data_IF_538479086332
#
_entry.id   IF_538479086332
#
_cell.length_a   1.000
_cell.length_b   1.000
_cell.length_c   1.000
_cell.angle_alpha   90.00
_cell.angle_beta   90.00
_cell.angle_gamma   90.00
#
_symmetry.space_group_name_H-M   'P 1'
#
loop_
_entity.id
_entity.type
_entity.pdbx_description
1 polymer ?
#
# COMPACT_ATOMS: atom_id res chain seq x y z
N UNK A 1 35.84 -10.89 13.69
CA UNK A 1 34.59 -11.20 12.49
C UNK A 1 33.08 -10.76 13.18
N UNK A 2 32.47 -9.74 13.43
CA UNK A 2 31.08 -9.37 13.98
C UNK A 2 30.17 -10.71 13.37
N UNK A 3 29.69 -11.47 14.50
CA UNK A 3 28.83 -13.19 14.29
C UNK A 3 28.46 -12.97 15.20
N UNK A 4 26.63 -13.30 15.12
CA UNK A 4 25.68 -13.29 15.95
C UNK A 4 25.74 -14.65 16.37
N UNK A 5 26.31 -14.97 17.54
CA UNK A 5 26.56 -16.30 18.30
C UNK A 5 25.27 -17.18 18.30
N UNK A 6 24.08 -16.93 18.45
CA UNK A 6 22.71 -17.55 18.12
C UNK A 6 22.01 -17.51 16.87
N UNK A 7 22.43 -17.19 15.95
CA UNK A 7 22.11 -17.01 14.24
C UNK A 7 21.60 -18.52 14.08
N UNK A 8 22.01 -19.72 14.30
CA UNK A 8 21.68 -20.76 13.73
C UNK A 8 20.83 -21.45 14.33
N UNK A 9 20.33 -20.99 15.67
CA UNK A 9 19.58 -21.70 16.29
C UNK A 9 18.04 -20.77 16.07
N UNK A 10 18.05 -19.53 15.77
CA UNK A 10 17.32 -18.55 15.02
C UNK A 10 16.59 -19.00 14.18
N UNK A 11 17.80 -19.04 12.52
CA UNK A 11 17.41 -19.25 11.77
C UNK A 11 16.56 -20.92 11.38
N UNK A 12 16.72 -21.70 12.65
CA UNK A 12 16.68 -23.08 12.88
C UNK A 12 14.92 -23.01 13.51
N UNK A 13 14.46 -22.12 13.92
CA UNK A 13 13.31 -22.56 14.67
C UNK A 13 12.11 -22.56 13.31
N UNK A 14 11.34 -23.15 13.35
CA UNK A 14 10.13 -23.17 12.61
C UNK A 14 8.94 -22.19 12.51
N UNK A 15 8.85 -21.32 13.32
CA UNK A 15 8.76 -20.04 13.80
C UNK A 15 9.39 -18.89 12.64
N UNK A 16 10.15 -19.28 12.61
CA UNK A 16 11.16 -18.54 12.04
C UNK A 16 11.30 -18.83 10.47
N UNK A 17 10.95 -20.11 9.86
CA UNK A 17 10.69 -20.45 8.56
C UNK A 17 9.99 -20.71 7.98
N UNK A 18 8.67 -20.23 8.77
CA UNK A 18 7.07 -19.97 8.68
C UNK A 18 6.94 -18.25 8.38
N UNK A 19 7.20 -17.43 9.25
CA UNK A 19 7.46 -16.08 8.98
C UNK A 19 7.92 -15.73 7.41
N UNK A 20 9.23 -16.71 7.07
CA UNK A 20 9.87 -16.03 5.39
C UNK A 20 8.75 -16.86 4.66
N UNK A 21 8.12 -18.00 4.69
CA UNK A 21 7.49 -18.97 4.19
C UNK A 21 5.89 -18.15 4.06
N UNK A 22 5.48 -17.39 4.77
CA UNK A 22 4.60 -16.36 5.23
C UNK A 22 4.86 -15.36 3.96
N UNK A 23 5.72 -14.72 4.28
CA UNK A 23 6.39 -13.21 3.39
C UNK A 23 6.09 -13.92 2.07
N UNK A 24 6.78 -14.79 1.70
CA UNK A 24 7.10 -15.30 -0.15
C UNK A 24 5.46 -15.51 -0.43
N UNK A 25 4.62 -16.44 0.21
CA UNK A 25 3.60 -16.03 -0.53
C UNK A 25 2.61 -15.32 -0.38
N UNK A 26 2.53 -13.87 0.45
CA UNK A 26 2.06 -12.72 0.65
C UNK A 26 2.62 -11.82 -1.12
N UNK A 27 3.83 -11.68 -1.09
CA UNK A 27 4.61 -11.68 -1.95
C UNK A 27 4.38 -11.82 -3.47
N UNK A 28 4.33 -12.95 -3.45
CA UNK A 28 3.61 -14.08 -4.76
C UNK A 28 2.44 -13.55 -5.04
N UNK A 29 1.36 -13.55 -4.00
CA UNK A 29 -0.10 -13.02 -4.16
C UNK A 29 -0.41 -11.87 -4.51
N UNK A 30 0.55 -10.76 -4.02
CA UNK A 30 0.61 -9.28 -4.43
C UNK A 30 1.19 -9.29 -5.84
N UNK A 31 1.87 -9.86 -6.52
CA UNK A 31 2.41 -9.66 -7.85
C UNK A 31 0.92 -10.74 -8.38
N UNK A 32 0.54 -11.71 -8.28
CA UNK A 32 -0.50 -12.12 -9.27
C UNK A 32 -2.42 -11.12 -9.45
N UNK A 33 -2.28 -10.89 -8.18
CA UNK A 33 -3.48 -9.68 -7.85
C UNK A 33 -2.87 -8.38 -8.66
N UNK A 34 -1.95 -8.26 -8.16
CA UNK A 34 -1.81 -6.89 -9.41
C UNK A 34 -1.87 -6.70 -10.38
N UNK A 35 -1.50 -8.01 -11.09
CA UNK A 35 -1.50 -8.16 -12.84
C UNK A 35 -3.34 -8.50 -12.94
N UNK A 36 -4.25 -8.94 -12.22
CA UNK A 36 -5.57 -9.15 -12.41
C UNK A 36 -6.18 -7.04 -11.97
N UNK A 37 -5.58 -6.81 -11.24
CA UNK A 37 -6.26 -5.31 -10.98
C UNK A 37 -5.80 -5.08 -12.27
N UNK A 38 -4.57 -4.88 -12.67
CA UNK A 38 -4.16 -3.94 -13.52
C UNK A 38 -5.17 -4.50 -15.42
N UNK A 39 -5.37 -5.51 -15.41
CA UNK A 39 -6.12 -6.16 -16.66
C UNK A 39 -7.53 -5.41 -16.53
N UNK A 40 -8.05 -5.65 -15.04
CA UNK A 40 -9.47 -5.13 -14.49
C UNK A 40 -9.49 -3.35 -14.50
N UNK A 41 -8.78 -2.92 -14.41
CA UNK A 41 -8.69 -1.43 -14.67
C UNK A 41 -8.38 -0.65 -16.12
N UNK A 42 -7.54 -1.72 -16.92
CA UNK A 42 -7.74 -1.45 -18.05
C UNK A 42 -9.51 -1.33 -18.59
N UNK A 43 -10.06 -2.13 -18.29
CA UNK A 43 -11.62 -2.47 -19.21
C UNK A 43 -12.33 -1.71 -18.07
N UNK A 44 -11.90 -1.15 -17.41
CA UNK A 44 -12.97 0.03 -16.36
C UNK A 44 -13.06 1.25 -17.33
N UNK A 45 -14.07 1.73 -17.64
CA UNK A 45 -14.08 3.38 -17.82
C UNK A 45 -14.62 3.91 -16.61
N UNK A 46 -14.93 3.56 -15.83
CA UNK A 46 -15.54 4.64 -14.69
C UNK A 46 -14.77 5.53 -14.10
N UNK A 47 -13.24 5.41 -13.68
CA UNK A 47 -12.25 6.11 -13.15
C UNK A 47 -11.17 7.52 -14.61
N UNK A 48 -11.24 8.60 -13.85
CA UNK A 48 -10.48 9.60 -14.08
C UNK A 48 -9.43 9.21 -14.30
N UNK A 49 -8.74 9.78 -15.62
CA UNK A 49 -7.80 8.95 -15.66
C UNK A 49 -6.22 9.30 -14.97
N UNK A 50 -6.36 10.79 -14.15
CA UNK A 50 -5.85 11.13 -12.92
C UNK A 50 -5.60 9.72 -12.03
N UNK A 51 -7.06 9.07 -11.29
CA UNK A 51 -6.70 8.71 -10.69
C UNK A 51 -5.97 7.31 -11.04
N UNK A 52 -6.13 6.65 -12.54
CA UNK A 52 -5.92 5.39 -12.80
C UNK A 52 -4.20 6.07 -12.66
N UNK A 53 -3.59 6.46 -13.31
CA UNK A 53 -2.18 6.75 -13.09
C UNK A 53 -1.36 6.88 -11.87
N UNK A 54 -2.24 7.35 -10.71
CA UNK A 54 -1.94 7.67 -9.76
C UNK A 54 -2.07 6.10 -8.74
N UNK A 55 -3.11 5.20 -9.36
CA UNK A 55 -3.00 4.18 -8.75
C UNK A 55 -2.03 3.00 -9.13
N UNK A 56 -1.48 3.51 -10.40
CA UNK A 56 -0.52 2.28 -11.41
C UNK A 56 0.82 2.53 -10.48
N UNK A 57 0.98 3.95 -9.97
CA UNK A 57 1.88 4.38 -9.57
C UNK A 57 2.53 3.77 -8.28
N UNK A 58 1.36 4.15 -6.90
CA UNK A 58 0.86 2.90 -5.77
C UNK A 58 0.91 1.38 -6.39
N UNK A 59 0.68 0.76 -7.36
CA UNK A 59 0.67 -0.30 -7.83
C UNK A 59 2.30 -0.93 -7.72
N UNK A 60 2.77 -0.15 -8.57
CA UNK A 60 4.32 -0.12 -9.03
C UNK A 60 5.02 -0.41 -7.84
N UNK A 61 4.81 0.86 -6.86
CA UNK A 61 5.59 0.57 -5.76
C UNK A 61 5.53 -0.64 -4.84
N UNK A 62 3.90 -0.85 -4.55
CA UNK A 62 3.96 -2.29 -3.94
C UNK A 62 4.75 -3.66 -4.80
N UNK A 63 4.55 -3.58 -6.16
CA UNK A 63 5.17 -4.75 -6.77
C UNK A 63 6.69 -4.91 -6.76
N UNK A 64 7.33 -3.71 -6.78
CA UNK A 64 8.84 -3.73 -6.45
C UNK A 64 9.19 -3.72 -5.36
N UNK A 65 8.53 -3.86 -3.99
CA UNK A 65 8.62 -4.33 -2.69
C UNK A 65 8.67 -5.44 -2.64
N UNK A 66 7.63 -5.98 -3.36
CA UNK A 66 6.91 -7.16 -3.43
C UNK A 66 8.11 -8.02 -4.00
N UNK A 67 8.55 -8.42 -5.20
CA UNK A 67 9.97 -8.80 -5.41
C UNK A 67 11.08 -8.96 -4.94
N UNK A 68 11.96 -7.31 -4.14
CA UNK A 68 12.17 -7.82 -3.62
C UNK A 68 12.45 -7.85 -2.38
N UNK A 69 11.31 -8.46 -1.38
CA UNK A 69 11.03 -8.78 -0.07
C UNK A 69 11.22 -10.21 -0.94
N UNK A 70 10.62 -11.12 -2.07
CA UNK A 70 10.62 -12.45 -1.99
C UNK A 70 12.44 -12.56 -2.42
N UNK A 71 12.81 -11.98 -3.48
CA UNK A 71 14.11 -12.19 -3.35
C UNK A 71 15.37 -12.16 -1.76
N UNK A 72 14.91 -11.03 -1.56
CA UNK A 72 15.59 -11.18 0.51
C UNK A 72 15.41 -13.06 0.59
N UNK A 73 13.67 -13.18 1.27
CA UNK A 73 13.45 -14.39 2.01
C UNK A 73 13.80 -15.34 1.12
N UNK A 74 13.70 -15.75 -0.35
CA UNK A 74 14.36 -16.70 -0.91
C UNK A 74 16.22 -17.05 -0.41
N UNK A 75 16.93 -15.93 -0.96
CA UNK A 75 18.03 -15.80 -0.68
C UNK A 75 18.28 -16.78 0.85
N UNK A 76 17.96 -15.87 1.29
CA UNK A 76 17.82 -16.07 3.02
C UNK A 76 17.67 -17.72 3.43
N UNK A 77 16.82 -18.10 2.89
CA UNK A 77 16.43 -19.52 3.01
C UNK A 77 17.02 -20.58 2.43
N UNK A 78 17.37 -19.94 1.39
CA UNK A 78 19.04 -20.87 0.88
C UNK A 78 20.03 -20.70 1.68
N UNK A 79 20.61 -20.04 2.15
CA UNK A 79 21.09 -19.59 2.69
C UNK A 79 21.44 -20.26 3.68
N UNK A 80 19.72 -20.49 4.61
CA UNK A 80 19.12 -21.22 6.05
C UNK A 80 19.89 -22.76 5.89
N UNK A 81 19.40 -23.02 4.30
CA UNK A 81 19.79 -24.55 4.16
C UNK A 81 20.97 -25.46 3.62
N UNK A 82 21.64 -23.90 3.29
CA UNK A 82 23.06 -24.80 2.86
C UNK A 82 24.18 -24.16 3.72
N UNK A 83 24.10 -23.48 5.00
CA UNK A 83 24.92 -23.07 5.71
C UNK A 83 26.21 -24.10 6.14
N UNK A 84 27.33 -23.59 6.17
CA UNK A 84 28.50 -24.82 6.53
C UNK A 84 28.40 -24.53 7.94
N UNK A 85 28.97 -22.94 7.94
CA UNK A 85 29.73 -22.09 9.28
C UNK A 85 28.83 -20.90 10.10
N UNK A 86 28.54 -21.33 11.02
CA UNK A 86 27.24 -20.53 11.86
C UNK A 86 27.67 -19.12 11.52
N UNK A 87 28.53 -18.48 11.18
CA UNK A 87 29.31 -17.05 10.80
C UNK A 87 28.86 -16.81 9.30
N UNK A 88 28.61 -17.73 8.54
CA UNK A 88 28.02 -17.66 7.19
C UNK A 88 26.26 -16.79 7.09
N UNK A 89 26.00 -17.16 8.12
CA UNK A 89 24.49 -16.69 8.38
C UNK A 89 24.16 -15.12 8.65
N UNK A 90 25.38 -14.50 9.56
CA UNK A 90 25.60 -12.97 9.72
C UNK A 90 25.26 -12.27 8.40
N UNK A 91 25.01 -11.41 8.08
CA UNK A 91 24.92 -10.54 6.85
C UNK A 91 25.72 -9.27 7.90
N UNK A 92 26.63 -8.53 6.78
CA UNK A 92 27.21 -6.75 7.25
C UNK A 92 26.08 -6.17 6.90
N UNK A 93 25.84 -5.31 8.04
CA UNK A 93 24.96 -4.31 7.21
C UNK A 93 25.24 -3.44 5.56
N UNK A 94 26.23 -3.41 5.55
CA UNK A 94 26.92 -2.68 4.32
C UNK A 94 26.21 -3.84 3.11
N UNK A 95 26.47 -5.16 3.04
CA UNK A 95 25.40 -6.25 1.93
C UNK A 95 24.12 -5.79 2.08
N UNK A 96 23.65 -5.37 2.88
CA UNK A 96 22.29 -5.01 3.12
C UNK A 96 21.72 -3.73 2.58
N UNK A 97 23.11 -2.99 2.41
CA UNK A 97 22.43 -1.53 2.05
C UNK A 97 21.36 -1.06 0.96
N UNK A 98 22.05 -1.67 -0.34
CA UNK A 98 21.08 -1.78 -1.63
C UNK A 98 19.29 -2.40 -1.06
N UNK A 99 19.69 -3.62 -0.66
CA UNK A 99 17.77 -3.75 -0.09
C UNK A 99 17.17 -2.62 0.60
N UNK A 100 18.15 -2.45 1.46
CA UNK A 100 17.32 -1.61 2.99
C UNK A 100 16.74 -0.34 1.93
N UNK A 101 17.60 0.42 1.21
CA UNK A 101 17.18 1.20 0.41
C UNK A 101 15.96 1.17 -0.67
N UNK A 102 16.21 0.07 -1.22
CA UNK A 102 15.09 0.06 -2.06
C UNK A 102 13.67 -0.36 -1.47
N UNK A 103 13.60 -0.91 -0.47
CA UNK A 103 12.63 -1.57 0.20
C UNK A 103 11.94 -0.18 0.96
N UNK A 104 13.18 0.86 1.45
CA UNK A 104 12.89 1.99 2.12
C UNK A 104 11.91 2.98 1.13
N UNK A 105 12.55 3.22 -0.16
CA UNK A 105 12.17 3.83 -1.39
C UNK A 105 10.63 3.57 -1.42
N UNK A 106 10.20 2.21 -1.84
CA UNK A 106 9.32 1.30 -1.82
C UNK A 106 7.96 1.79 -0.60
N UNK A 107 8.29 1.59 0.50
CA UNK A 107 7.96 2.00 1.63
C UNK A 107 7.43 3.38 1.22
N UNK A 108 8.33 4.02 1.49
CA UNK A 108 7.90 5.98 1.00
C UNK A 108 7.08 6.10 -0.33
N UNK A 109 7.45 5.44 -1.38
CA UNK A 109 6.48 5.57 -2.38
C UNK A 109 5.04 5.32 -1.69
N UNK A 110 4.81 4.22 -1.29
CA UNK A 110 3.59 3.37 -1.06
C UNK A 110 2.37 4.69 -0.12
N UNK A 111 3.49 5.02 1.03
CA UNK A 111 3.03 6.33 1.92
C UNK A 111 2.88 7.79 1.46
N UNK A 112 3.49 7.70 0.19
CA UNK A 112 3.17 9.19 -0.67
C UNK A 112 2.10 9.29 -1.46
N UNK A 113 2.18 7.70 -2.00
CA UNK A 113 0.95 7.92 -3.10
C UNK A 113 -0.12 7.74 -2.46
N UNK A 114 -0.73 7.53 -1.21
CA UNK A 114 -2.20 7.77 -0.70
C UNK A 114 -2.25 8.82 -0.10
N UNK A 115 -1.12 9.89 0.19
CA UNK A 115 -1.68 10.88 0.27
C UNK A 115 -2.09 11.62 -0.92
N UNK A 116 -0.72 11.56 -2.14
CA UNK A 116 -1.10 12.20 -3.15
C UNK A 116 -2.74 11.62 -4.14
N UNK A 117 -3.25 10.37 -3.67
CA UNK A 117 -4.15 10.39 -3.83
C UNK A 117 -5.60 11.03 -3.36
N UNK A 118 -5.41 11.07 -2.08
CA UNK A 118 -6.52 12.41 -1.21
C UNK A 118 -6.21 13.61 -1.56
N UNK A 119 -5.46 13.94 -1.67
CA UNK A 119 -4.95 15.70 -2.51
C UNK A 119 -5.46 15.14 -4.00
N UNK A 120 -5.25 14.29 -4.97
CA UNK A 120 -5.97 14.47 -5.96
C UNK A 120 -7.60 14.96 -5.58
N UNK A 121 -8.11 14.04 -4.76
CA UNK A 121 -9.45 14.21 -4.79
C UNK A 121 -9.60 15.27 -4.12
N UNK A 122 -9.45 16.18 -3.32
CA UNK A 122 -9.18 16.91 -2.61
C UNK A 122 -9.54 18.21 -3.74
N UNK A 123 -8.43 17.94 -4.79
CA UNK A 123 -8.68 19.07 -5.97
C UNK A 123 -9.67 18.82 -6.94
N UNK A 124 -9.96 17.55 -7.13
CA UNK A 124 -11.68 17.30 -7.78
C UNK A 124 -12.80 17.79 -7.39
N UNK A 125 -12.55 17.85 -5.37
CA UNK A 125 -14.17 17.81 -4.70
C UNK A 125 -14.10 20.12 -4.73
N UNK A 126 -13.33 20.58 -4.65
CA UNK A 126 -13.07 21.83 -4.51
C UNK A 126 -12.69 22.59 -5.36
N UNK A 127 -11.84 22.24 -6.61
CA UNK A 127 -11.49 22.81 -7.50
C UNK A 127 -11.98 22.32 -9.01
N UNK A 128 -13.14 21.91 -8.87
CA UNK A 128 -13.33 20.94 -10.26
C UNK A 128 -13.72 21.41 -11.43
N UNK A 129 -13.60 22.85 -12.24
CA UNK A 129 -13.09 23.78 -13.02
C UNK A 129 -11.78 23.38 -13.78
N UNK A 130 -10.96 23.48 -12.48
CA UNK A 130 -9.68 23.68 -12.93
C UNK A 130 -9.69 21.96 -12.95
N UNK A 131 -9.45 21.20 -12.53
CA UNK A 131 -9.58 19.74 -12.31
C UNK A 131 -9.88 19.07 -13.52
N UNK A 132 -11.22 19.26 -14.02
CA UNK A 132 -11.47 18.71 -15.83
C UNK A 132 -10.76 19.74 -16.17
N UNK A 133 -9.92 20.51 -16.54
CA UNK A 133 -9.28 20.86 -17.78
C UNK A 133 -7.55 20.39 -17.25
N UNK A 134 -7.26 19.98 -15.87
CA UNK A 134 -5.51 19.80 -16.15
C UNK A 134 -5.20 18.44 -14.98
N UNK A 135 -6.55 17.85 -15.06
CA UNK A 135 -6.59 16.78 -14.41
C UNK A 135 -4.72 15.71 -14.68
N UNK A 136 -4.61 15.86 -15.83
CA UNK A 136 -3.85 14.63 -16.21
C UNK A 136 -2.27 15.23 -15.46
N UNK A 137 -2.09 16.43 -16.25
CA UNK A 137 -1.12 17.22 -15.82
C UNK A 137 -0.30 17.13 -14.58
N UNK A 138 -1.81 17.50 -13.38
CA UNK A 138 -1.53 17.47 -12.10
C UNK A 138 -1.28 16.11 -11.33
N UNK A 139 -2.08 14.99 -11.91
CA UNK A 139 -1.44 13.62 -11.70
C UNK A 139 -0.09 13.38 -12.24
N UNK A 140 0.71 13.87 -13.49
CA UNK A 140 1.90 13.89 -13.51
C UNK A 140 3.16 14.07 -12.82
N UNK A 141 2.58 15.63 -12.56
CA UNK A 141 3.22 16.49 -11.57
C UNK A 141 3.12 15.90 -10.13
N UNK A 142 2.42 15.35 -9.68
CA UNK A 142 2.02 14.76 -8.10
C UNK A 142 2.81 13.37 -8.49
N UNK A 143 2.88 12.34 -10.00
CA UNK A 143 3.70 11.34 -9.37
C UNK A 143 5.22 11.68 -9.57
N UNK A 144 6.10 12.52 -10.41
CA UNK A 144 7.30 12.86 -10.42
C UNK A 144 7.74 13.40 -8.70
N UNK A 145 6.75 14.18 -8.42
CA UNK A 145 6.93 14.65 -6.51
C UNK A 145 6.93 13.25 -5.61
N UNK A 146 5.91 12.54 -6.22
CA UNK A 146 6.45 11.17 -5.28
C UNK A 146 7.54 10.34 -5.52
N UNK A 147 7.73 10.37 -6.38
CA UNK A 147 9.10 9.34 -7.26
C UNK A 147 10.47 10.33 -6.56
N UNK A 148 10.40 11.17 -6.66
CA UNK A 148 11.24 12.60 -6.09
C UNK A 148 11.92 12.17 -4.38
N UNK A 149 10.60 12.70 -4.07
CA UNK A 149 10.55 12.24 -2.35
C UNK A 149 10.65 10.97 -1.99
N UNK A 150 10.55 10.33 -1.89
CA UNK A 150 10.72 8.70 -2.03
C UNK A 150 12.27 8.33 -2.46
N UNK A 151 12.95 9.24 -3.19
CA UNK A 151 14.22 8.94 -3.53
C UNK A 151 15.26 9.47 -2.27
N UNK A 152 14.39 11.34 -2.13
CA UNK A 152 15.29 11.99 -1.15
C UNK A 152 15.46 11.50 0.06
N UNK A 153 14.38 10.71 0.71
CA UNK A 153 14.03 10.48 2.18
C UNK A 153 14.79 9.74 2.56
N UNK A 154 14.79 8.06 1.97
CA UNK A 154 16.06 7.28 2.38
C UNK A 154 17.29 7.85 2.14
N UNK A 155 17.76 8.65 0.78
CA UNK A 155 18.74 9.20 1.07
C UNK A 155 19.33 9.82 1.89
N UNK A 156 18.67 10.82 2.77
CA UNK A 156 18.93 11.10 3.95
C UNK A 156 19.34 10.62 5.05
N UNK A 157 18.02 9.59 5.05
CA UNK A 157 18.23 8.44 6.44
C UNK A 157 19.61 7.79 6.52
N UNK A 158 19.90 7.57 5.47
CA UNK A 158 21.11 6.52 5.45
C UNK A 158 22.17 7.22 4.83
N UNK A 159 22.60 8.45 5.00
CA UNK A 159 23.55 9.01 4.50
C UNK A 159 24.73 8.70 5.46
N UNK A 160 24.69 8.94 6.61
CA UNK A 160 25.94 8.36 7.89
C UNK A 160 25.60 7.98 8.63
N UNK A 161 25.22 6.86 7.69
CA UNK A 161 24.97 5.20 8.10
C UNK A 161 26.62 4.27 8.02
N UNK A 162 27.70 3.66 9.55
CA UNK A 162 28.34 3.14 9.29
C UNK A 162 28.84 1.99 8.44
N UNK A 163 27.03 1.13 8.73
CA UNK A 163 27.53 0.15 7.72
C UNK A 163 28.18 -1.28 8.27
N UNK A 164 28.41 -1.14 9.71
CA UNK A 164 29.37 -2.00 10.18
C UNK A 164 28.61 -3.23 11.46
N UNK A 165 27.15 -3.29 11.35
CA UNK A 165 26.32 -3.71 12.38
C UNK A 165 26.40 -5.47 11.35
N UNK A 166 26.42 -6.36 12.54
CA UNK A 166 25.96 -7.94 11.93
C UNK A 166 24.21 -7.91 12.15
N UNK A 167 23.84 -8.59 10.92
CA UNK A 167 22.30 -8.37 11.16
C UNK A 167 21.92 -9.68 10.14
N UNK A 168 20.53 -10.31 10.65
CA UNK A 168 20.78 -11.87 10.47
C UNK A 168 19.15 -11.63 8.85
N UNK A 169 19.21 -10.37 8.33
CA UNK A 169 18.26 -10.44 7.70
C UNK A 169 18.19 -8.98 7.10
N UNK A 170 18.33 -8.52 5.76
CA UNK A 170 18.22 -7.56 4.45
C UNK A 170 17.15 -7.01 5.28
N UNK A 171 16.04 -7.24 6.01
CA UNK A 171 15.11 -6.15 6.60
C UNK A 171 15.67 -5.72 7.65
N UNK A 172 16.47 -5.78 8.45
CA UNK A 172 17.37 -5.11 9.33
C UNK A 172 18.08 -3.64 8.80
N UNK A 173 17.62 -2.54 9.71
CA UNK A 173 18.57 -1.45 9.32
C UNK A 173 19.86 -1.52 10.45
N UNK A 174 20.61 -0.89 10.28
CA UNK A 174 21.54 -0.12 11.05
C UNK A 174 20.59 0.32 11.87
N UNK A 175 22.00 0.06 13.68
CA UNK A 175 21.32 0.81 14.58
C UNK A 175 21.67 2.30 14.57
N UNK A 176 22.25 3.01 13.68
CA UNK A 176 22.38 4.06 14.12
C UNK A 176 21.65 4.84 13.31
N UNK A 177 20.62 4.05 12.44
CA UNK A 177 19.06 4.86 12.14
C UNK A 177 17.94 4.74 12.37
N UNK A 178 18.20 3.76 13.49
CA UNK A 178 16.57 3.30 13.78
C UNK A 178 16.16 4.20 14.83
N UNK A 179 16.58 5.15 15.56
CA UNK A 179 15.72 6.15 16.53
C UNK A 179 15.04 6.90 15.23
N UNK A 180 16.01 7.43 14.25
CA UNK A 180 15.49 8.82 12.80
C UNK A 180 14.18 7.37 12.37
N UNK A 181 14.65 6.45 11.95
CA UNK A 181 13.37 5.50 11.24
C UNK A 181 12.13 5.38 11.99
N UNK A 182 12.38 5.49 13.28
CA UNK A 182 11.39 5.07 14.51
C UNK A 182 10.25 6.69 14.05
N UNK A 183 11.39 7.75 14.58
CA UNK A 183 10.41 9.19 13.98
C UNK A 183 9.67 9.15 12.88
N UNK A 184 10.28 8.99 11.84
CA UNK A 184 9.52 8.82 10.74
C UNK A 184 8.44 7.98 10.22
N UNK A 185 8.13 6.52 11.36
CA UNK A 185 7.02 6.12 11.04
C UNK A 185 6.20 6.54 12.26
N UNK A 186 6.45 7.35 13.39
CA UNK A 186 5.19 7.79 13.81
C UNK A 186 5.17 9.29 13.30
N UNK A 187 5.72 9.88 12.53
CA UNK A 187 5.17 10.79 11.92
C UNK A 187 4.01 10.39 10.78
N UNK A 188 4.33 9.19 10.11
CA UNK A 188 3.70 8.23 9.20
C UNK A 188 2.25 7.78 10.03
N UNK A 189 1.64 7.56 11.00
CA UNK A 189 0.82 7.56 11.81
C UNK A 189 -0.14 8.23 11.79
N UNK A 190 0.71 9.66 12.54
CA UNK A 190 0.31 10.98 12.41
C UNK A 190 -0.46 11.41 11.46
N UNK A 191 0.12 11.69 10.20
CA UNK A 191 -0.35 12.09 8.97
C UNK A 191 -1.72 11.31 8.30
N UNK A 192 -1.27 9.63 8.28
CA UNK A 192 -2.22 8.81 8.11
C UNK A 192 -3.72 9.12 8.86
N UNK A 193 -3.76 9.02 10.14
CA UNK A 193 -4.93 9.54 10.54
C UNK A 193 -5.61 11.19 10.13
N UNK A 194 -4.59 12.12 10.16
CA UNK A 194 -5.45 13.05 9.51
C UNK A 194 -5.32 12.52 8.04
N UNK A 195 -5.00 11.92 7.19
CA UNK A 195 -5.54 11.59 5.93
C UNK A 195 -6.94 10.30 5.86
N UNK A 196 -6.69 9.79 6.83
CA UNK A 196 -8.17 9.10 7.07
C UNK A 196 -9.35 10.06 7.92
N UNK A 197 -9.08 11.22 8.40
CA UNK A 197 -9.93 12.39 8.76
C UNK A 197 -10.68 12.94 7.76
N UNK A 198 -9.84 13.59 7.09
CA UNK A 198 -9.92 14.60 5.72
C UNK A 198 -10.74 13.73 4.91
N UNK A 199 -10.56 12.46 4.65
CA UNK A 199 -11.19 11.70 3.73
C UNK A 199 -12.72 11.19 3.68
N UNK A 200 -12.85 11.18 4.94
CA UNK A 200 -14.51 11.05 5.52
C UNK A 200 -15.01 12.38 5.41
N UNK A 201 -14.35 13.20 5.73
CA UNK A 201 -15.19 14.21 5.22
C UNK A 201 -15.38 14.75 4.46
N UNK A 202 -14.31 14.25 2.58
CA UNK A 202 -14.33 14.59 1.68
C UNK A 202 -15.81 13.42 1.00
N UNK A 203 -15.89 12.28 1.89
CA UNK A 203 -17.09 11.30 1.34
C UNK A 203 -18.28 12.02 2.07
N UNK A 204 -18.01 12.79 3.15
CA UNK A 204 -19.98 13.19 3.38
C UNK A 204 -19.63 14.90 2.44
N UNK A 205 -19.30 15.75 2.04
CA UNK A 205 -19.11 16.02 1.34
C UNK A 205 -19.57 16.25 -0.08
N UNK A 206 -18.70 15.03 -0.74
CA UNK A 206 -19.13 14.54 -2.00
C UNK A 206 -20.91 13.52 -2.14
N UNK A 207 -20.82 13.09 -0.88
CA UNK A 207 -22.26 12.65 -0.88
C UNK A 207 -23.53 13.60 -0.97
N UNK A 208 -23.22 14.42 -0.18
CA UNK A 208 -24.21 15.30 -0.15
C UNK A 208 -24.11 16.39 -1.64
N UNK A 209 -23.32 16.70 -2.44
CA UNK A 209 -23.24 17.34 -4.01
C UNK A 209 -23.59 16.07 -4.85
N UNK A 210 -23.71 14.64 -4.94
CA UNK A 210 -24.23 13.69 -5.38
C UNK A 210 -25.80 13.83 -5.14
N UNK A 211 -26.47 14.04 -4.18
CA UNK A 211 -27.41 14.67 -4.09
C UNK A 211 -28.22 15.77 -4.56
N UNK A 212 -27.34 16.22 -4.60
CA UNK A 212 -28.10 18.03 -4.79
C UNK A 212 -27.40 18.37 -6.11
N UNK A 213 -26.94 17.43 -7.18
CA UNK A 213 -26.72 17.57 -8.38
C UNK A 213 -28.05 16.70 -9.02
N UNK A 214 -28.46 16.05 -8.80
CA UNK A 214 -29.74 15.22 -9.38
C UNK A 214 -29.86 15.36 -10.87
N UNK A 215 -30.62 16.69 -11.04
CA UNK A 215 -30.65 16.95 -12.05
C UNK A 215 -29.33 17.22 -13.34
N UNK A 216 -28.43 17.45 -12.48
CA UNK A 216 -27.77 17.79 -13.83
C UNK A 216 -26.75 16.32 -14.13
N UNK A 217 -26.67 15.91 -15.34
CA UNK A 217 -26.04 14.46 -15.42
C UNK A 217 -24.72 14.51 -15.29
N UNK A 218 -23.70 15.15 -15.89
CA UNK A 218 -22.30 15.48 -16.21
C UNK A 218 -21.97 15.44 -14.68
N UNK A 219 -22.29 16.55 -13.82
CA UNK A 219 -22.17 16.73 -12.58
C UNK A 219 -22.29 15.43 -11.47
N UNK A 220 -23.72 15.06 -11.80
CA UNK A 220 -23.76 13.93 -11.10
C UNK A 220 -23.09 12.45 -11.05
N UNK A 221 -22.56 12.59 -12.39
CA UNK A 221 -21.40 11.50 -12.67
C UNK A 221 -20.04 11.74 -12.19
N UNK A 222 -19.73 12.94 -11.69
CA UNK A 222 -18.49 13.19 -11.40
C UNK A 222 -18.44 13.25 -9.85
N UNK A 223 -19.65 13.69 -9.35
CA UNK A 223 -19.91 13.64 -8.44
C UNK A 223 -19.82 11.82 -7.24
N UNK A 224 -20.60 10.89 -8.32
CA UNK A 224 -21.02 9.54 -8.04
C UNK A 224 -19.14 9.12 -8.18
N UNK A 225 -18.43 9.41 -8.84
CA UNK A 225 -17.25 8.62 -9.31
C UNK A 225 -16.24 9.40 -7.89
N UNK A 226 -16.35 10.56 -7.59
CA UNK A 226 -15.35 11.13 -6.42
C UNK A 226 -16.21 10.19 -5.28
N UNK A 227 -17.46 10.16 -5.24
CA UNK A 227 -17.86 9.16 -4.26
C UNK A 227 -17.40 7.99 -4.44
N UNK A 228 -16.91 7.31 -5.21
CA UNK A 228 -16.62 5.86 -5.35
C UNK A 228 -15.08 5.52 -5.14
N UNK A 229 -14.38 6.42 -5.26
CA UNK A 229 -13.35 6.90 -5.53
C UNK A 229 -12.28 7.19 -3.88
N UNK A 230 -13.25 8.22 -3.26
CA UNK A 230 -12.71 8.71 -2.22
C UNK A 230 -13.36 7.46 -1.17
N UNK A 231 -14.22 6.63 -1.14
CA UNK A 231 -14.47 5.43 -0.51
C UNK A 231 -13.48 4.25 -0.60
N UNK A 232 -12.94 4.19 -2.08
CA UNK A 232 -12.09 3.29 -2.35
C UNK A 232 -10.70 3.24 -1.75
N UNK A 233 -10.33 4.90 -1.86
CA UNK A 233 -9.21 5.69 -1.14
C UNK A 233 -9.27 5.14 0.14
N UNK A 234 -10.24 5.55 1.03
CA UNK A 234 -10.36 5.68 2.23
C UNK A 234 -10.65 4.10 2.94
N UNK A 235 -11.01 2.83 2.20
CA UNK A 235 -10.96 2.04 2.46
C UNK A 235 -9.42 0.91 2.76
N UNK A 236 -8.61 1.16 1.21
CA UNK A 236 -7.17 0.83 1.28
C UNK A 236 -6.30 1.62 2.33
N UNK A 237 -6.20 3.27 2.44
CA UNK A 237 -5.99 3.64 3.74
C UNK A 237 -6.32 3.25 5.19
N UNK A 238 -7.22 2.89 5.20
CA UNK A 238 -7.95 2.74 6.57
C UNK A 238 -7.25 0.92 7.05
N UNK A 239 -6.81 0.11 5.92
CA UNK A 239 -6.31 -0.74 5.93
C UNK A 239 -4.73 -1.09 6.58
N UNK A 240 -4.20 -0.01 5.44
CA UNK A 240 -2.65 0.22 5.38
C UNK A 240 -2.03 0.73 6.66
N UNK A 241 -3.21 1.88 6.89
CA UNK A 241 -3.15 2.22 8.56
C UNK A 241 -2.57 1.73 9.41
N UNK A 242 -4.10 0.65 9.68
CA UNK A 242 -4.36 -0.42 10.38
C UNK A 242 -2.75 -1.32 10.71
N UNK A 243 -2.44 -1.77 9.17
CA UNK A 243 -0.98 -2.54 8.86
C UNK A 243 0.23 -1.58 9.98
N UNK A 244 0.74 -0.80 9.26
CA UNK A 244 1.75 0.01 9.66
C UNK A 244 1.67 0.27 11.14
N UNK A 245 0.24 0.65 11.77
CA UNK A 245 0.50 0.95 13.42
C UNK A 245 0.71 0.07 14.04
N UNK A 246 -0.01 -1.41 13.72
CA UNK A 246 0.68 -2.55 14.52
C UNK A 246 1.58 -2.82 14.34
N UNK A 247 2.66 -2.94 13.07
CA UNK A 247 4.03 -3.33 12.91
C UNK A 247 4.76 -1.87 13.69
N UNK A 248 4.89 -0.54 13.96
CA UNK A 248 5.46 0.52 14.55
C UNK A 248 5.02 0.20 16.14
N UNK A 249 3.73 -0.20 16.32
CA UNK A 249 3.66 -0.51 17.81
C UNK A 249 4.42 -1.91 18.48
N UNK A 250 4.36 -3.05 17.46
CA UNK A 250 5.44 -4.04 17.57
C UNK A 250 6.81 -4.02 17.58
N UNK A 251 7.07 -3.11 16.96
CA UNK A 251 9.12 -2.57 17.08
C UNK A 251 9.10 -2.21 18.71
N UNK A 252 8.28 -1.18 18.94
CA UNK A 252 8.34 -0.16 19.81
C UNK A 252 8.36 -1.23 20.77
N UNK A 253 7.38 -2.39 21.34
CA UNK A 253 7.22 -3.45 22.29
C UNK A 253 8.34 -3.70 22.44
N UNK A 254 8.75 -4.43 21.46
CA UNK A 254 9.80 -5.74 21.72
C UNK A 254 11.59 -4.50 21.66
N UNK A 255 11.32 -3.57 21.39
CA UNK A 255 12.38 -2.58 22.08
C UNK A 255 12.33 -2.03 23.41
N UNK A 256 11.05 -1.99 23.65
CA UNK A 256 10.92 -1.09 25.46
C UNK A 256 10.94 -2.07 26.47
N UNK A 257 10.02 -3.02 25.64
CA UNK A 257 9.46 -3.97 26.95
C UNK A 257 10.16 -5.62 26.72
N UNK A 258 10.69 -6.15 25.65
CA UNK A 258 11.49 -7.43 25.51
C UNK A 258 12.78 -7.21 26.02
N UNK A 259 13.19 -6.03 26.42
CA UNK A 259 15.15 -5.79 26.80
C UNK A 259 15.29 -6.89 27.42
N UNK A 260 15.02 -7.83 28.46
CA UNK A 260 15.14 -8.63 29.00
C UNK A 260 15.11 -10.01 28.40
N UNK A 261 14.69 -9.99 27.33
CA UNK A 261 13.98 -11.41 26.61
C UNK A 261 15.24 -11.99 25.70
N UNK A 262 15.39 -13.36 25.50
CA UNK A 262 16.48 -13.81 25.15
C UNK A 262 16.38 -13.21 23.20
N UNK A 263 17.26 -13.16 22.88
CA UNK A 263 17.56 -12.33 21.74
C UNK A 263 16.89 -13.41 20.27
N UNK A 264 17.01 -14.67 20.28
CA UNK A 264 16.09 -15.62 19.41
C UNK A 264 14.55 -15.15 19.55
N UNK A 265 13.65 -15.25 20.59
CA UNK A 265 12.85 -14.69 20.77
C UNK A 265 12.42 -13.28 20.40
N UNK A 266 13.46 -12.06 20.50
CA UNK A 266 13.17 -10.95 19.59
C UNK A 266 13.43 -10.94 18.29
N UNK A 267 13.84 -11.43 17.85
CA UNK A 267 14.48 -11.70 16.41
C UNK A 267 13.17 -12.25 15.30
N UNK A 268 12.54 -13.40 16.32
CA UNK A 268 11.26 -14.08 15.97
C UNK A 268 10.11 -13.54 15.56
N UNK A 269 9.81 -12.82 16.95
CA UNK A 269 9.03 -11.89 16.62
C UNK A 269 9.02 -10.77 16.01
N UNK A 270 9.98 -10.20 15.92
CA UNK A 270 10.11 -8.81 14.97
C UNK A 270 10.01 -9.20 13.15
N UNK A 271 10.63 -10.46 13.21
CA UNK A 271 10.36 -11.13 11.42
C UNK A 271 8.91 -11.43 11.00
N UNK A 272 8.14 -11.88 12.31
CA UNK A 272 6.50 -12.03 12.21
C UNK A 272 5.82 -10.98 12.19
N UNK A 273 6.10 -9.79 13.14
CA UNK A 273 5.32 -8.45 12.94
C UNK A 273 6.05 -7.75 12.00
N UNK A 274 6.67 -7.73 10.82
CA UNK A 274 6.76 -7.33 9.42
C UNK A 274 5.73 -7.39 8.86
N UNK A 275 4.70 -6.74 8.81
CA UNK A 275 3.43 -6.05 8.56
C UNK A 275 2.96 -5.92 7.15
N UNK A 276 4.61 -4.77 6.59
CA UNK A 276 4.53 -4.43 5.52
C UNK A 276 3.50 -5.04 4.20
N UNK A 277 4.15 -6.31 3.93
CA UNK A 277 3.61 -7.44 3.33
C UNK A 277 2.06 -7.31 2.91
N UNK A 278 1.47 -7.59 4.04
CA UNK A 278 0.35 -7.32 3.96
C UNK A 278 -0.40 -5.97 3.64
N UNK A 279 0.03 -5.00 4.07
CA UNK A 279 -0.13 -3.41 3.61
C UNK A 279 -0.04 -3.54 1.68
N UNK A 280 0.97 -4.09 1.08
CA UNK A 280 1.31 -4.28 -0.13
C UNK A 280 0.11 -4.94 -0.97
N UNK A 281 -0.33 -6.35 -0.39
CA UNK A 281 -1.64 -7.32 -0.76
C UNK A 281 -2.66 -6.48 -0.51
N UNK A 282 -2.77 -5.90 0.49
CA UNK A 282 -4.43 -5.50 0.44
C UNK A 282 -4.82 -3.78 -0.43
N UNK A 283 -3.58 -3.74 -1.14
CA UNK A 283 -3.95 -2.89 -2.12
C UNK A 283 -4.67 -3.12 -3.29
N UNK A 284 -3.87 -4.30 -4.13
CA UNK A 284 -4.49 -4.67 -5.50
C UNK A 284 -5.64 -5.84 -4.87
N UNK A 285 -5.93 -6.23 -3.85
CA UNK A 285 -7.02 -7.17 -3.10
C UNK A 285 -8.25 -6.17 -3.14
N UNK A 286 -8.32 -4.95 -2.22
CA UNK A 286 -9.11 -4.19 -2.19
C UNK A 286 -9.78 -4.03 -3.21
N UNK A 287 -8.79 -3.15 -4.54
CA UNK A 287 -9.35 -2.80 -5.61
C UNK A 287 -9.64 -3.52 -6.56
N UNK A 288 -9.57 -4.67 -6.84
CA UNK A 288 -10.21 -6.03 -7.56
C UNK A 288 -11.41 -5.75 -6.90
N UNK A 289 -11.89 -5.93 -5.47
CA UNK A 289 -13.12 -6.33 -4.77
C UNK A 289 -14.07 -4.74 -5.72
N UNK A 290 -13.33 -3.63 -5.06
CA UNK A 290 -14.16 -2.46 -5.20
C UNK A 290 -14.75 -2.54 -6.74
N UNK A 291 -13.90 -2.64 -7.89
CA UNK A 291 -13.95 -2.46 -8.88
C UNK A 291 -14.84 -3.73 -9.30
N UNK A 292 -15.21 -4.77 -8.50
CA UNK A 292 -15.92 -5.59 -9.25
C UNK A 292 -17.81 -5.66 -8.40
N UNK A 293 -17.53 -5.14 -7.63
CA UNK A 293 -18.56 -4.68 -6.60
C UNK A 293 -19.20 -3.90 -7.16
N UNK A 294 -18.35 -2.55 -8.33
CA UNK A 294 -18.81 -1.79 -9.00
C UNK A 294 -19.43 -1.49 -10.34
N UNK A 295 -18.46 -2.88 -10.86
CA UNK A 295 -19.33 -3.52 -12.43
C UNK A 295 -20.61 -4.09 -12.03
N UNK A 296 -20.65 -5.39 -10.76
CA UNK A 296 -22.01 -6.05 -10.60
C UNK A 296 -22.95 -4.84 -10.31
N UNK A 297 -23.07 -3.88 -9.42
CA UNK A 297 -23.71 -2.67 -9.51
C UNK A 297 -24.08 -1.95 -11.13
N UNK A 298 -23.09 -1.85 -11.67
CA UNK A 298 -23.72 -1.15 -12.73
C UNK A 298 -24.77 -2.02 -13.58
N UNK A 299 -24.27 -3.38 -13.91
CA UNK A 299 -25.41 -3.89 -14.67
C UNK A 299 -26.38 -4.58 -13.77
N UNK A 300 -26.40 -4.18 -13.02
CA UNK A 300 -28.40 -4.50 -12.09
C UNK A 300 -28.82 -3.15 -12.37
N UNK A 301 -28.12 -2.00 -12.44
CA UNK A 301 -28.80 -0.80 -12.56
C UNK A 301 -29.18 -0.86 -13.74
N UNK A 302 -28.50 -1.26 -14.57
CA UNK A 302 -28.63 -1.13 -16.20
C UNK A 302 -29.97 -2.15 -16.54
N UNK A 303 -29.69 -3.32 -16.04
CA UNK A 303 -31.04 -3.82 -15.75
C UNK A 303 -32.39 -4.00 -15.74
N UNK A 304 -32.27 -3.15 -14.29
CA UNK A 304 -33.63 -2.41 -14.11
C UNK A 304 -34.19 -1.54 -14.81
N UNK A 305 -33.08 -0.52 -15.57
CA UNK A 305 -33.63 0.79 -16.12
C UNK A 305 -33.90 0.40 -17.22
N UNK A 306 -33.52 -1.16 -18.28
CA UNK A 306 -34.28 -1.43 -19.25
C UNK A 306 -35.75 -2.48 -19.12
N UNK A 307 -35.46 -3.34 -18.38
CA UNK A 307 -36.67 -3.86 -17.74
C UNK A 307 -38.23 -2.97 -17.06
N UNK A 308 -37.51 -1.52 -16.52
CA UNK A 308 -38.85 -0.85 -16.59
C UNK A 308 -38.75 -0.13 -17.73
N UNK A 309 -38.25 0.12 -18.52
CA UNK A 309 -38.21 0.61 -19.80
C UNK A 309 -39.09 -0.14 -20.80
N UNK A 310 -39.34 -1.53 -20.93
CA UNK A 310 -40.41 -2.50 -21.67
C UNK A 310 -41.44 -2.75 -20.95
N UNK A 311 -41.73 -2.54 -19.75
CA UNK A 311 -42.97 -2.26 -18.91
C UNK A 311 -43.49 -1.15 -19.33
N UNK A 312 -42.88 -0.04 -19.48
CA UNK A 312 -43.48 1.06 -19.79
C UNK A 312 -44.06 1.31 -21.38
N UNK A 313 -42.81 0.93 -21.97
CA UNK A 313 -43.65 0.79 -23.38
C UNK A 313 -45.26 -0.21 -23.57
N UNK A 314 -44.62 -1.49 -23.37
CA UNK A 314 -45.73 -2.01 -22.98
C UNK A 314 -47.05 -1.45 -22.36
N UNK A 315 -47.13 -0.82 -21.35
CA UNK A 315 -48.07 -0.05 -21.10
C UNK A 315 -48.34 1.42 -22.00
N UNK A 316 -47.70 1.97 -22.76
CA UNK A 316 -48.21 2.68 -23.43
C UNK A 316 -48.68 2.19 -24.91
N UNK A 317 -47.88 1.40 -25.14
CA UNK A 317 -48.72 0.42 -26.25
C UNK A 317 -50.14 0.27 -26.03
N UNK A 318 -50.54 -0.09 -24.97
CA UNK A 318 -52.02 -0.83 -24.58
C UNK A 318 -52.69 0.44 -24.14
N UNK A 319 -52.36 1.89 -23.90
CA UNK A 319 -53.13 2.80 -24.23
C UNK A 319 -53.56 3.17 -24.96
N UNK A 320 -52.53 2.80 -25.80
CA UNK A 320 -53.33 3.39 -27.52
C UNK A 320 -53.67 2.42 -28.37
N UNK A 321 -54.10 1.32 -27.56
CA UNK A 321 -55.06 0.19 -28.72
C UNK A 321 -56.28 0.34 -27.71
#
# INVERSE_FOLDING_TARGET
MLCIADAAEIVKQPSWIAAQCFHILLSVATLILSVKFIFNLKKSTILNVSAVILLLLFTAFANLHAVMLLGIQIRELVNNALYTDTCHLTLKTSTCAIPNYVMMFCVMGMMLSQHILWLDRFFATFLAKFYRQWSKTLAVCLCLLTIATSILVPFILFHNDPYDDAVLTCLSTSAASDVKINRLFYSFIAMALLAITANVWLFVINRHKQKAFRFNVTHRFEAYENVLLTKWIGLVASVQFFFMTTYSLAIFLIRTRCRNSPNVTKQVIANWFYLVPLATLSLPLISLLVIHHSARKRMVSIRRMTSQRSDHMVHLVKMWS
#
